data_IF_008828532741
#
_entry.id   IF_008828532741
#
_cell.length_a   1.000
_cell.length_b   1.000
_cell.length_c   1.000
_cell.angle_alpha   90.00
_cell.angle_beta   90.00
_cell.angle_gamma   90.00
#
_symmetry.space_group_name_H-M   'P 1'
#
loop_
_entity.id
_entity.type
_entity.pdbx_description
1 polymer ?
#
# COMPACT_ATOMS: atom_id res chain seq x y z
N UNK A 1 2.78 -7.66 -26.41
CA UNK A 1 3.15 -6.39 -24.83
C UNK A 1 2.10 -7.06 -23.79
N UNK A 2 1.97 -7.78 -23.39
CA UNK A 2 0.60 -7.91 -22.59
C UNK A 2 0.89 -7.88 -20.77
N UNK A 3 2.23 -8.34 -20.39
CA UNK A 3 2.76 -8.32 -18.94
C UNK A 3 3.01 -7.65 -18.08
N UNK A 4 3.08 -6.54 -19.47
CA UNK A 4 3.65 -5.19 -18.32
C UNK A 4 2.54 -4.52 -17.72
N UNK A 5 1.27 -4.67 -17.92
CA UNK A 5 -0.31 -4.27 -17.41
C UNK A 5 -0.19 -4.98 -16.01
N UNK A 6 -0.33 -6.20 -16.15
CA UNK A 6 -0.13 -6.98 -14.88
C UNK A 6 0.53 -6.74 -13.94
N UNK A 7 1.59 -6.57 -13.89
CA UNK A 7 2.62 -6.52 -13.54
C UNK A 7 2.59 -4.96 -12.62
N UNK A 8 1.84 -3.61 -13.32
CA UNK A 8 1.64 -2.57 -12.85
C UNK A 8 0.31 -3.03 -12.03
N UNK A 9 -0.32 -3.23 -12.14
CA UNK A 9 -1.74 -4.12 -11.34
C UNK A 9 -1.41 -4.59 -9.98
N UNK A 10 -0.48 -5.70 -10.42
CA UNK A 10 0.32 -6.41 -8.95
C UNK A 10 0.83 -5.35 -7.90
N UNK A 11 1.80 -4.79 -8.51
CA UNK A 11 2.68 -3.27 -7.88
C UNK A 11 1.25 -2.58 -7.15
N UNK A 12 0.48 -2.03 -7.92
CA UNK A 12 -0.72 -0.93 -7.35
C UNK A 12 -1.13 -1.78 -6.04
N UNK A 13 -1.67 -3.40 -6.66
CA UNK A 13 -2.51 -3.87 -5.07
C UNK A 13 -1.91 -4.00 -3.98
N UNK A 14 -0.27 -4.78 -4.33
CA UNK A 14 0.77 -4.73 -3.23
C UNK A 14 0.61 -3.56 -2.60
N UNK A 15 1.53 -2.74 -3.47
CA UNK A 15 1.25 -1.19 -2.57
C UNK A 15 0.16 -0.79 -1.71
N UNK A 16 -1.18 -1.01 -2.47
CA UNK A 16 -2.47 -0.78 -1.39
C UNK A 16 -2.40 -1.51 -0.27
N UNK A 17 -2.16 -2.56 -0.48
CA UNK A 17 -2.10 -3.82 1.10
C UNK A 17 -1.29 -3.43 1.91
N UNK A 18 -0.32 -2.92 1.21
CA UNK A 18 0.98 -2.11 2.07
C UNK A 18 0.43 -1.48 3.53
N UNK A 19 -0.12 0.25 2.70
CA UNK A 19 -0.70 0.88 3.19
C UNK A 19 -1.52 0.85 4.08
N UNK A 20 -2.80 -0.12 3.56
CA UNK A 20 -3.52 -0.66 4.92
C UNK A 20 -2.65 -1.46 5.96
N UNK A 21 -2.47 -2.45 5.96
CA UNK A 21 -1.34 -2.91 7.02
C UNK A 21 -0.28 -2.27 7.65
N UNK A 22 0.36 -0.82 7.33
CA UNK A 22 0.79 0.05 7.71
C UNK A 22 -0.32 0.63 8.93
N UNK A 23 -0.97 1.34 8.23
CA UNK A 23 -2.39 2.05 9.15
C UNK A 23 -2.66 1.46 10.44
N UNK A 24 -3.25 -0.45 10.22
CA UNK A 24 -3.01 -1.13 10.98
C UNK A 24 -2.22 -1.51 11.97
N UNK A 25 -0.86 -1.63 11.55
CA UNK A 25 0.26 -1.66 12.56
C UNK A 25 0.71 -0.32 13.45
N UNK A 26 0.38 0.93 12.78
CA UNK A 26 0.04 2.20 13.42
C UNK A 26 -0.64 2.28 14.51
N UNK A 27 -1.96 2.07 14.35
CA UNK A 27 -2.99 1.47 15.17
C UNK A 27 -2.59 0.52 16.41
N UNK A 28 -2.05 -0.38 16.19
CA UNK A 28 -1.75 -1.16 16.88
C UNK A 28 -0.41 -1.32 17.80
N UNK A 29 -0.03 -0.10 18.39
CA UNK A 29 1.73 0.52 18.58
C UNK A 29 2.70 0.05 17.90
N UNK A 30 2.54 -0.64 16.62
CA UNK A 30 3.82 -1.23 16.24
C UNK A 30 4.97 -0.01 16.52
N UNK A 31 5.99 -1.49 16.44
CA UNK A 31 7.44 -0.29 16.19
C UNK A 31 7.43 0.27 14.95
N UNK A 32 8.71 1.39 15.04
CA UNK A 32 9.31 2.05 13.99
C UNK A 32 9.68 1.38 12.49
N UNK A 33 10.47 0.06 13.65
CA UNK A 33 11.23 -0.92 12.60
C UNK A 33 10.33 -2.03 12.06
N UNK A 34 9.17 -2.48 12.37
CA UNK A 34 8.25 -2.88 11.64
C UNK A 34 7.28 -2.26 10.45
N UNK A 35 7.00 -0.85 10.67
CA UNK A 35 6.74 0.40 9.47
C UNK A 35 7.29 0.69 8.38
N UNK A 36 8.81 0.74 9.09
CA UNK A 36 9.91 0.92 8.14
C UNK A 36 9.81 -0.59 7.16
N UNK A 37 9.84 -1.59 7.26
CA UNK A 37 9.31 -2.79 6.49
C UNK A 37 8.30 -2.77 5.67
N UNK A 38 7.66 -2.29 6.46
CA UNK A 38 5.91 -2.16 5.27
C UNK A 38 6.94 -1.19 4.15
N UNK A 39 6.99 0.34 4.51
CA UNK A 39 7.65 1.45 3.84
C UNK A 39 8.45 0.65 2.91
N UNK A 40 9.20 -0.38 2.86
CA UNK A 40 10.09 -0.94 2.21
C UNK A 40 10.17 -1.52 0.97
N UNK A 41 8.64 -2.64 1.32
CA UNK A 41 8.27 -3.69 0.49
C UNK A 41 7.32 -2.90 -0.80
N UNK A 42 7.53 -1.90 -0.88
CA UNK A 42 5.97 -1.18 -1.65
C UNK A 42 6.54 -1.22 -2.78
N UNK A 43 5.94 -1.19 -4.12
CA UNK A 43 6.54 -0.72 -5.25
C UNK A 43 6.76 0.80 -5.86
N UNK A 44 5.62 1.02 -5.25
CA UNK A 44 5.00 2.74 -5.38
C UNK A 44 5.03 3.04 -4.40
N UNK A 45 5.72 3.90 -3.78
CA UNK A 45 5.75 4.67 -2.39
C UNK A 45 5.59 6.17 -2.41
N UNK A 46 5.15 6.95 -3.46
CA UNK A 46 4.03 7.77 -3.82
C UNK A 46 3.09 7.63 -3.52
N UNK A 47 1.99 6.26 -4.06
CA UNK A 47 1.14 6.01 -3.72
C UNK A 47 0.92 5.56 -2.22
N UNK A 48 1.94 4.67 -1.81
CA UNK A 48 1.75 4.55 -0.30
C UNK A 48 1.59 5.50 0.76
N UNK A 49 2.48 6.84 0.74
CA UNK A 49 2.28 7.96 1.45
C UNK A 49 0.51 8.26 0.95
N UNK A 50 0.63 8.49 -0.07
CA UNK A 50 -0.80 8.49 -0.14
C UNK A 50 -1.74 8.27 0.24
N UNK A 51 -1.98 7.39 0.60
CA UNK A 51 -3.02 6.16 0.96
C UNK A 51 -3.12 6.64 2.67
N UNK A 52 -1.65 6.78 2.86
CA UNK A 52 -1.87 6.65 4.39
C UNK A 52 -2.05 7.61 4.61
N UNK A 53 -2.14 9.16 3.65
CA UNK A 53 -2.73 10.56 4.25
C UNK A 53 -4.47 10.47 3.90
N UNK A 54 -4.42 9.45 3.16
CA UNK A 54 -5.88 9.36 2.54
C UNK A 54 -6.65 7.73 2.67
N UNK A 55 -6.43 7.33 3.97
CA UNK A 55 -6.97 5.93 4.18
C UNK A 55 -8.53 5.63 3.26
N UNK A 56 -9.28 6.43 3.55
CA UNK A 56 -10.87 6.45 2.57
C UNK A 56 -10.49 6.35 1.70
N UNK A 57 -9.55 6.37 0.65
CA UNK A 57 -9.51 6.21 -0.79
C UNK A 57 -8.93 4.50 -0.78
N UNK A 58 -8.49 4.21 0.04
CA UNK A 58 -8.07 2.32 0.12
C UNK A 58 -9.36 2.13 -0.49
N UNK A 59 -10.41 1.86 0.13
CA UNK A 59 -11.72 1.01 0.02
C UNK A 59 -12.47 1.82 -1.17
N UNK A 60 -11.77 2.87 -2.20
CA UNK A 60 -12.38 2.91 -3.28
C UNK A 60 -11.62 2.65 -4.16
N UNK A 61 -10.15 2.56 -3.86
CA UNK A 61 -9.48 1.74 -4.93
C UNK A 61 -9.76 0.02 -5.03
N UNK A 62 -10.18 -0.30 -3.84
CA UNK A 62 -9.85 -2.15 -3.72
C UNK A 62 -11.20 -2.11 -4.60
N UNK A 63 -12.55 -1.55 -4.56
CA UNK A 63 -13.91 -1.71 -5.38
C UNK A 63 -13.16 -1.42 -6.72
N UNK A 64 -11.93 -0.85 -7.26
CA UNK A 64 -11.99 -1.16 -8.78
C UNK A 64 -11.36 -2.09 -9.33
N UNK A 65 -10.59 -2.67 -8.72
CA UNK A 65 -9.85 -4.32 -8.76
C UNK A 65 -10.49 -5.19 -9.22
#
# INVERSE_FOLDING_TARGET
MAGQSQQKTLIRQNTILAAKNFLAKMDNDATPEELDMIANSVGEIALFWHLIGNPEEISSLELQG
#
